data_IF_514459610549
#
_entry.id   IF_514459610549
#
_cell.length_a   1.000
_cell.length_b   1.000
_cell.length_c   1.000
_cell.angle_alpha   90.00
_cell.angle_beta   90.00
_cell.angle_gamma   90.00
#
_symmetry.space_group_name_H-M   'P 1'
#
loop_
_entity.id
_entity.type
_entity.pdbx_description
1 polymer ?
#
# COMPACT_ATOMS: atom_id res chain seq x y z
N UNK A 1 -8.36 -11.59 10.40
CA UNK A 1 -7.42 -9.74 11.01
C UNK A 1 -8.76 -8.89 10.33
N UNK A 2 -9.28 -7.51 11.43
CA UNK A 2 -10.08 -7.09 11.44
C UNK A 2 -9.99 -5.28 10.55
N UNK A 3 -9.92 -5.11 9.63
CA UNK A 3 -9.95 -4.13 8.78
C UNK A 3 -9.92 -2.52 9.68
N UNK A 4 -11.26 -2.88 10.79
CA UNK A 4 -11.03 -1.55 11.97
C UNK A 4 -9.72 -1.19 12.49
N UNK A 5 -8.70 -2.34 12.57
CA UNK A 5 -7.57 -2.32 13.30
C UNK A 5 -6.44 -1.68 11.60
N UNK A 6 -5.75 -0.52 12.10
CA UNK A 6 -4.77 -0.18 10.97
C UNK A 6 -3.78 -0.71 10.56
N UNK A 7 -3.47 -1.91 11.58
CA UNK A 7 -2.64 -3.15 11.17
C UNK A 7 -2.31 -3.33 9.43
N UNK A 8 -3.52 -3.33 8.65
CA UNK A 8 -3.59 -3.68 7.38
C UNK A 8 -2.00 -2.52 6.58
N UNK A 9 -2.11 -1.36 7.05
CA UNK A 9 -1.46 -0.33 6.67
C UNK A 9 0.27 -0.93 6.77
N UNK A 10 0.30 -1.55 8.15
CA UNK A 10 1.62 -2.18 8.04
C UNK A 10 1.94 -3.32 6.98
N UNK A 11 1.04 -4.38 7.09
CA UNK A 11 1.56 -5.90 6.54
C UNK A 11 2.11 -5.14 5.21
N UNK A 12 0.58 -4.18 4.67
CA UNK A 12 0.99 -3.22 3.39
C UNK A 12 2.01 -2.82 3.04
N UNK A 13 2.96 -2.49 3.76
CA UNK A 13 4.07 -1.89 3.93
C UNK A 13 5.42 -2.69 3.79
N UNK A 14 4.93 -4.02 4.61
CA UNK A 14 6.23 -5.01 5.15
C UNK A 14 5.70 -5.38 3.12
N UNK A 15 4.71 -6.01 2.55
CA UNK A 15 5.02 -6.58 1.42
C UNK A 15 5.27 -5.76 0.49
N UNK A 16 5.36 -4.64 0.17
CA UNK A 16 6.12 -3.19 -0.86
C UNK A 16 7.83 -3.65 -0.24
N UNK A 17 7.91 -3.67 0.69
CA UNK A 17 9.37 -3.49 1.44
C UNK A 17 10.19 -5.43 1.03
N UNK A 18 9.31 -5.87 1.15
CA UNK A 18 9.85 -7.78 0.66
C UNK A 18 10.47 -8.17 -0.17
N UNK A 19 10.60 -7.10 -1.25
CA UNK A 19 11.47 -7.29 -2.60
C UNK A 19 12.81 -6.96 -2.36
N UNK A 20 13.24 -5.45 -1.51
CA UNK A 20 14.29 -5.19 -1.24
C UNK A 20 15.07 -5.48 -0.13
N UNK A 21 16.38 -5.55 -0.27
CA UNK A 21 17.34 -5.08 0.38
C UNK A 21 17.57 -4.03 1.39
N UNK A 22 16.53 -3.92 2.10
CA UNK A 22 16.80 -2.91 3.04
C UNK A 22 18.14 -2.57 4.01
N UNK A 23 18.97 -3.81 4.53
CA UNK A 23 19.69 -3.83 4.77
C UNK A 23 21.12 -3.01 4.18
N UNK A 24 21.53 -3.65 2.62
CA UNK A 24 22.09 -3.18 1.81
C UNK A 24 22.23 -1.55 1.78
N UNK A 25 21.14 -0.89 2.15
CA UNK A 25 21.03 0.61 1.51
C UNK A 25 21.17 1.85 2.75
N UNK A 26 21.65 0.64 4.17
CA UNK A 26 22.56 1.44 5.09
C UNK A 26 21.59 2.04 5.88
N UNK A 27 21.63 1.45 7.58
CA UNK A 27 20.38 1.88 8.67
C UNK A 27 20.94 3.83 8.73
N UNK A 28 19.62 4.21 8.51
CA UNK A 28 19.50 5.97 9.26
C UNK A 28 19.96 6.92 7.92
N UNK A 29 20.39 5.93 6.88
CA UNK A 29 20.95 6.46 5.74
C UNK A 29 19.59 7.41 4.94
N UNK A 30 20.21 8.72 4.41
CA UNK A 30 19.02 9.16 3.12
C UNK A 30 17.87 8.57 2.60
N UNK A 31 18.19 7.74 1.93
CA UNK A 31 18.04 6.62 0.86
C UNK A 31 17.21 5.57 1.91
N UNK A 32 17.46 5.09 2.76
CA UNK A 32 16.51 4.31 4.04
C UNK A 32 15.70 4.97 4.18
N UNK A 33 15.83 5.97 4.59
CA UNK A 33 14.43 7.28 5.01
C UNK A 33 13.69 7.34 4.02
N UNK A 34 13.95 7.55 3.13
CA UNK A 34 13.43 8.18 1.65
C UNK A 34 12.41 6.83 1.23
N UNK A 35 12.99 5.42 1.48
CA UNK A 35 12.23 4.23 0.63
C UNK A 35 11.31 4.30 2.00
N UNK A 36 11.79 4.46 2.75
CA UNK A 36 10.47 4.45 4.32
C UNK A 36 9.39 4.80 3.94
N UNK A 37 9.79 6.47 3.74
CA UNK A 37 8.45 7.63 3.56
C UNK A 37 7.65 7.05 2.64
N UNK A 38 8.25 6.99 1.16
CA UNK A 38 7.49 6.51 0.22
C UNK A 38 6.53 5.21 0.19
N UNK A 39 7.26 4.58 0.88
CA UNK A 39 6.15 3.16 0.75
C UNK A 39 4.99 3.21 1.69
N UNK A 40 5.33 3.87 3.25
CA UNK A 40 5.22 4.17 4.02
C UNK A 40 3.59 4.65 3.52
N UNK A 41 3.85 6.05 2.70
CA UNK A 41 2.51 6.87 2.13
C UNK A 41 2.00 6.21 1.49
N UNK A 42 2.38 5.53 0.68
CA UNK A 42 1.41 4.20 -0.62
C UNK A 42 0.18 3.50 0.33
N UNK A 43 1.05 3.37 1.32
CA UNK A 43 0.24 2.18 2.30
C UNK A 43 -0.85 3.12 2.88
N UNK A 44 -0.38 4.30 3.22
CA UNK A 44 -1.71 5.22 4.07
C UNK A 44 -2.37 5.59 3.12
N UNK A 45 -1.94 6.02 2.05
CA UNK A 45 -3.19 6.21 0.58
C UNK A 45 -4.25 5.52 0.41
N UNK A 46 -3.46 4.25 0.73
CA UNK A 46 -4.57 2.97 0.40
C UNK A 46 -5.56 2.70 1.78
N UNK A 47 -4.77 2.74 3.00
CA UNK A 47 -5.42 2.92 4.22
C UNK A 47 -6.79 3.73 4.29
N UNK A 48 -6.23 5.20 3.82
CA UNK A 48 -7.54 6.14 4.16
C UNK A 48 -8.40 5.64 2.87
N UNK A 49 -8.38 5.25 1.98
CA UNK A 49 -9.17 5.10 1.09
C UNK A 49 -10.09 3.51 1.22
N UNK A 50 -9.87 2.81 1.69
CA UNK A 50 -10.24 1.60 2.03
C UNK A 50 -10.29 1.12 3.41
N UNK A 51 -9.73 1.51 4.33
CA UNK A 51 -9.87 1.35 5.86
C UNK A 51 -11.44 1.90 6.51
N UNK A 52 -12.58 0.81 6.55
CA UNK A 52 -13.57 1.59 6.86
C UNK A 52 -14.36 0.38 8.20
N UNK A 53 -15.21 0.91 8.35
CA UNK A 53 -16.19 -0.44 9.40
C UNK A 53 -16.82 -1.30 8.62
N UNK A 54 -16.64 -2.57 8.96
CA UNK A 54 -16.75 -4.28 8.95
C UNK A 54 -18.38 -4.35 8.48
N UNK A 55 -19.16 -3.74 9.47
CA UNK A 55 -20.72 -3.69 9.25
C UNK A 55 -20.95 -2.70 8.17
N UNK A 56 -20.09 -1.65 7.38
CA UNK A 56 -21.16 -1.52 6.03
C UNK A 56 -20.62 -1.97 4.96
N UNK A 57 -20.55 -2.04 3.76
CA UNK A 57 -20.49 -1.89 2.29
C UNK A 57 -20.20 -0.48 1.83
N UNK A 58 -19.36 -0.97 1.20
CA UNK A 58 -18.41 -1.96 0.53
C UNK A 58 -16.97 -2.45 1.63
N UNK A 59 -17.24 -3.58 1.22
CA UNK A 59 -16.09 -4.30 2.40
C UNK A 59 -14.83 -4.09 1.99
N UNK A 60 -14.04 -3.46 2.53
CA UNK A 60 -12.78 -3.63 2.67
C UNK A 60 -11.56 -4.77 1.79
N UNK A 61 -11.06 -4.74 0.63
CA UNK A 61 -10.73 -5.58 -0.08
C UNK A 61 -9.36 -5.67 0.43
N UNK A 62 -9.07 -6.41 1.54
CA UNK A 62 -8.23 -7.47 2.05
C UNK A 62 -7.17 -7.79 1.43
N UNK A 63 -8.13 -8.98 0.39
CA UNK A 63 -7.18 -10.07 -0.18
C UNK A 63 -6.42 -9.34 -1.33
N UNK A 64 -6.95 -7.93 -2.09
CA UNK A 64 -6.44 -7.33 -2.96
C UNK A 64 -5.28 -6.55 -2.28
N UNK A 65 -5.56 -5.87 -1.58
CA UNK A 65 -4.41 -5.06 -0.51
C UNK A 65 -3.26 -5.77 -0.04
N UNK A 66 -3.33 -6.89 0.20
CA UNK A 66 -2.19 -7.89 1.05
C UNK A 66 -1.76 -8.60 -0.14
N UNK A 67 -2.26 -8.94 -1.18
CA UNK A 67 -1.54 -9.62 -2.60
C UNK A 67 -0.10 -9.22 -2.65
N UNK A 68 0.75 -9.88 -3.34
CA UNK A 68 2.28 -9.86 -3.50
C UNK A 68 2.46 -9.13 -4.95
N UNK A 69 1.20 -9.17 -6.14
CA UNK A 69 1.19 -9.21 -7.14
C UNK A 69 0.63 -7.37 -7.05
N UNK A 70 -0.68 -7.10 -6.26
CA UNK A 70 -0.26 -5.59 -5.91
C UNK A 70 0.61 -4.71 -4.94
N UNK A 71 1.43 -5.18 -4.12
CA UNK A 71 2.40 -4.47 -3.73
C UNK A 71 3.66 -4.60 -4.73
N UNK A 72 3.95 -5.57 -5.81
CA UNK A 72 4.70 -5.03 -6.81
C UNK A 72 4.22 -4.06 -7.96
N UNK A 73 2.69 -3.99 -8.10
CA UNK A 73 1.84 -2.70 -8.83
C UNK A 73 2.56 -1.71 -8.33
N UNK A 74 2.03 -1.58 -7.09
CA UNK A 74 2.24 0.11 -6.10
C UNK A 74 3.94 0.41 -5.36
N UNK A 75 5.12 -0.62 -5.77
CA UNK A 75 6.25 -0.57 -5.71
C UNK A 75 6.81 -0.01 -7.04
N UNK A 76 5.98 -0.11 -8.39
CA UNK A 76 6.30 0.49 -9.39
C UNK A 76 6.53 1.83 -9.44
N UNK A 77 5.63 2.29 -8.70
CA UNK A 77 5.52 3.77 -8.55
C UNK A 77 6.68 4.63 -7.21
N UNK A 78 7.21 4.02 -6.57
CA UNK A 78 8.42 4.25 -5.60
C UNK A 78 10.26 4.64 -6.69
N UNK A 79 10.24 5.94 -7.00
CA UNK A 79 11.77 6.38 -7.13
C UNK A 79 11.95 6.36 -5.76
N UNK A 80 13.21 6.02 -5.85
CA UNK A 80 14.43 6.17 -4.48
C UNK A 80 14.80 7.09 -4.36
N UNK A 81 15.45 8.08 -5.92
CA UNK A 81 15.44 9.37 -5.30
C UNK A 81 14.67 10.70 -5.60
N UNK A 82 13.51 10.61 -5.87
CA UNK A 82 12.64 11.65 -5.73
C UNK A 82 11.10 11.29 -4.81
N UNK A 83 10.71 11.95 -4.33
CA UNK A 83 9.20 11.45 -3.91
C UNK A 83 8.18 11.59 -4.78
N UNK A 84 6.91 11.16 -4.74
CA UNK A 84 5.65 10.50 -5.67
C UNK A 84 5.16 12.42 -4.91
N UNK A 85 5.05 13.17 -5.67
CA UNK A 85 4.17 14.22 -5.30
C UNK A 85 3.12 14.29 -5.25
N UNK A 86 2.15 13.20 -6.10
CA UNK A 86 0.44 12.86 -5.90
C UNK A 86 0.28 11.32 -5.68
N UNK A 87 0.76 11.23 -4.04
CA UNK A 87 0.07 9.85 -3.48
C UNK A 87 -1.14 9.46 -3.54
N UNK A 88 -1.68 8.88 -4.50
CA UNK A 88 -2.94 8.23 -4.21
C UNK A 88 -3.32 6.62 -4.07
N UNK A 89 -4.52 6.18 -3.80
CA UNK A 89 -4.70 4.71 -3.46
C UNK A 89 -4.65 4.80 -4.90
N UNK A 90 -4.24 2.39 -4.77
CA UNK A 90 -4.25 2.28 -6.14
C UNK A 90 -5.64 1.31 -6.11
N UNK A 91 -6.00 0.60 -7.00
CA UNK A 91 -7.61 -0.04 -7.21
C UNK A 91 -6.63 -1.82 -6.86
N UNK A 92 -7.02 -2.11 -5.58
CA UNK A 92 -6.51 -3.61 -5.34
C UNK A 92 -7.61 -4.61 -6.00
N UNK A 93 -8.86 -3.81 -6.49
CA UNK A 93 -10.08 -4.98 -6.71
C UNK A 93 -9.36 -6.23 -8.00
N UNK A 94 -8.38 -5.46 -8.79
CA UNK A 94 -7.92 -5.67 -9.94
C UNK A 94 -7.25 -7.11 -9.35
N UNK A 95 -6.41 -7.35 -7.92
CA UNK A 95 -5.81 -8.54 -7.53
C UNK A 95 -6.81 -9.09 -6.55
N UNK A 96 -8.17 -9.50 -6.23
CA UNK A 96 -9.35 -10.15 -6.10
C UNK A 96 -10.37 -10.49 -6.65
N UNK A 97 -11.18 -11.51 -6.19
CA UNK A 97 -12.48 -11.48 -6.91
C UNK A 97 -13.57 -10.64 -6.70
N UNK A 98 -13.97 -9.87 -7.78
CA UNK A 98 -14.71 -8.86 -7.27
C UNK A 98 -14.42 -7.64 -8.22
N UNK A 99 -15.88 -6.73 -8.74
CA UNK A 99 -15.52 -5.61 -9.48
C UNK A 99 -15.31 -4.26 -8.08
N UNK A 100 -14.59 -3.35 -8.85
CA UNK A 100 -14.51 -1.66 -7.75
C UNK A 100 -15.39 -1.38 -8.10
N UNK A 101 -15.56 -0.80 -6.37
CA UNK A 101 -17.17 -0.23 -6.13
C UNK A 101 -17.07 1.31 -6.31
N UNK A 102 -15.43 1.67 -6.66
CA UNK A 102 -14.75 3.20 -6.72
C UNK A 102 -14.57 3.27 -8.21
N UNK A 103 -14.94 3.35 -9.52
CA UNK A 103 -14.80 3.25 -10.89
C UNK A 103 -13.73 4.32 -11.11
N UNK A 104 -14.19 5.95 -10.65
CA UNK A 104 -14.30 7.24 -10.93
C UNK A 104 -13.77 7.83 -9.29
N UNK A 105 -13.25 7.17 -8.86
CA UNK A 105 -12.09 7.87 -7.41
C UNK A 105 -10.94 7.35 -7.28
N UNK A 106 -10.17 6.85 -8.24
CA UNK A 106 -8.67 6.30 -8.31
C UNK A 106 -8.37 7.09 -9.68
#
# INVERSE_FOLDING_TARGET
MTSWTQGLALLQTLNLLEPLDLQSIGYDSSRYIQTLYQVINLAFADRDFYCGDHGFEPKTPIQGLLSKDYAADRWSLVDLAFNLPDIRSGDPYLFQEGDSPFPDLL
#
